data_IF_821665643314
#
_entry.id   IF_821665643314
#
_cell.length_a   1.000
_cell.length_b   1.000
_cell.length_c   1.000
_cell.angle_alpha   90.00
_cell.angle_beta   90.00
_cell.angle_gamma   90.00
#
_symmetry.space_group_name_H-M   'P 1'
#
loop_
_entity.id
_entity.type
_entity.pdbx_description
1 polymer ?
#
# COMPACT_ATOMS: atom_id res chain seq x y z
N UNK A 1 0.51 -50.62 -42.22
CA UNK A 1 0.15 -48.73 -42.18
C UNK A 1 -0.31 -48.11 -41.57
N UNK A 2 -1.83 -48.97 -40.99
CA UNK A 2 -2.54 -48.52 -40.16
C UNK A 2 -2.40 -48.10 -38.51
N UNK A 3 -1.79 -49.29 -38.08
CA UNK A 3 -1.40 -49.13 -36.84
C UNK A 3 -1.06 -48.20 -35.34
N UNK A 4 0.33 -47.63 -37.05
CA UNK A 4 1.35 -46.83 -36.35
C UNK A 4 0.24 -45.35 -36.09
N UNK A 5 -0.61 -45.40 -37.27
CA UNK A 5 -1.59 -44.04 -37.01
C UNK A 5 -2.35 -43.46 -35.85
N UNK A 6 -2.93 -44.65 -35.14
CA UNK A 6 -3.67 -44.45 -33.77
C UNK A 6 -2.50 -44.73 -32.78
N UNK A 7 -1.20 -45.09 -32.94
CA UNK A 7 -0.49 -45.04 -31.80
C UNK A 7 0.60 -43.33 -31.75
N UNK A 8 0.07 -42.87 -32.53
CA UNK A 8 0.49 -41.16 -32.12
C UNK A 8 -0.61 -40.48 -31.87
N UNK A 9 -1.91 -40.64 -31.86
CA UNK A 9 -3.12 -40.05 -31.84
C UNK A 9 -3.46 -40.28 -30.22
N UNK A 10 -2.81 -41.79 -29.36
CA UNK A 10 -2.88 -42.00 -28.10
C UNK A 10 -1.48 -41.19 -27.24
N UNK A 11 -0.25 -40.95 -27.87
CA UNK A 11 0.65 -39.95 -27.26
C UNK A 11 0.12 -38.75 -27.53
N UNK A 12 -0.42 -38.04 -28.18
CA UNK A 12 -0.74 -36.70 -28.65
C UNK A 12 -2.20 -36.04 -26.95
N UNK A 13 -3.09 -37.23 -26.89
CA UNK A 13 -3.81 -37.55 -25.95
C UNK A 13 -2.79 -37.54 -24.27
N UNK A 14 -2.17 -38.11 -24.33
CA UNK A 14 -1.45 -38.18 -23.12
C UNK A 14 -0.41 -36.58 -22.14
N UNK A 15 -0.47 -36.06 -23.31
CA UNK A 15 0.10 -34.41 -23.62
C UNK A 15 -0.73 -33.72 -22.80
N UNK A 16 -2.11 -33.85 -22.84
CA UNK A 16 -3.14 -33.11 -22.59
C UNK A 16 -3.61 -32.80 -21.06
N UNK A 17 -3.09 -34.19 -20.30
CA UNK A 17 -3.83 -34.74 -19.11
C UNK A 17 -2.85 -34.20 -17.97
N UNK A 18 -1.68 -33.68 -18.32
CA UNK A 18 -0.68 -33.15 -17.26
C UNK A 18 -0.45 -31.72 -17.49
N UNK A 19 -1.46 -30.88 -17.50
CA UNK A 19 -1.77 -29.60 -16.58
C UNK A 19 -1.94 -29.96 -15.70
N UNK A 20 -2.08 -30.13 -14.37
CA UNK A 20 -2.07 -30.00 -12.72
C UNK A 20 -2.13 -28.80 -13.18
N UNK A 21 -2.90 -28.16 -13.38
CA UNK A 21 -3.37 -26.30 -12.75
C UNK A 21 -3.55 -26.76 -11.26
N UNK A 22 -2.10 -26.55 -10.34
CA UNK A 22 -2.14 -25.97 -8.85
C UNK A 22 -3.43 -25.17 -8.67
N UNK A 23 -4.62 -24.96 -8.36
CA UNK A 23 -4.94 -24.05 -8.10
C UNK A 23 -4.60 -22.75 -7.87
N UNK A 24 -4.72 -21.99 -8.20
CA UNK A 24 -3.50 -20.95 -7.77
C UNK A 24 -4.43 -19.92 -6.98
N UNK A 25 -3.95 -20.36 -5.64
CA UNK A 25 -4.11 -19.90 -4.41
C UNK A 25 -4.24 -18.29 -4.13
N UNK A 26 -3.74 -17.77 -5.27
CA UNK A 26 -3.95 -16.60 -5.66
C UNK A 26 -5.13 -15.81 -6.81
N UNK A 27 -6.22 -14.98 -6.76
CA UNK A 27 -6.85 -14.92 -7.86
C UNK A 27 -6.72 -13.78 -9.31
N UNK A 28 -5.44 -14.23 -9.61
CA UNK A 28 -4.58 -13.52 -9.98
C UNK A 28 -5.32 -13.08 -11.77
N UNK A 29 -6.05 -13.83 -12.57
CA UNK A 29 -6.45 -13.63 -12.95
C UNK A 29 -7.67 -12.47 -13.31
N UNK A 30 -8.29 -12.24 -11.89
CA UNK A 30 -8.91 -11.61 -11.97
C UNK A 30 -8.78 -9.74 -11.50
N UNK A 31 -9.40 -9.13 -12.72
CA UNK A 31 -8.48 -7.70 -13.02
C UNK A 31 -8.57 -6.83 -11.87
N UNK A 32 -8.97 -6.89 -10.93
CA UNK A 32 -9.10 -6.14 -9.69
C UNK A 32 -9.04 -6.99 -8.30
N UNK A 33 -8.46 -7.08 -7.34
CA UNK A 33 -8.80 -7.64 -6.18
C UNK A 33 -9.79 -6.92 -5.30
N UNK A 34 -10.72 -7.76 -4.71
CA UNK A 34 -11.98 -7.11 -3.66
C UNK A 34 -11.39 -7.29 -2.34
N UNK A 35 -12.01 -7.01 -1.70
CA UNK A 35 -11.87 -7.55 -0.01
C UNK A 35 -11.81 -8.79 0.35
N UNK A 36 -12.51 -9.76 -0.52
CA UNK A 36 -12.33 -11.15 -0.11
C UNK A 36 -11.28 -11.49 -0.54
N UNK A 37 -10.83 -11.18 -2.06
CA UNK A 37 -9.57 -11.82 -2.53
C UNK A 37 -8.30 -11.20 -1.44
N UNK A 38 -8.54 -9.98 -0.86
CA UNK A 38 -7.69 -9.57 -0.03
C UNK A 38 -7.31 -10.39 1.62
N UNK A 39 -8.57 -10.38 2.08
CA UNK A 39 -8.80 -11.71 3.30
C UNK A 39 -7.99 -12.78 3.32
N UNK A 40 -8.33 -13.36 1.57
CA UNK A 40 -7.74 -14.72 1.09
C UNK A 40 -6.46 -14.90 1.23
N UNK A 41 -6.06 -13.60 0.47
CA UNK A 41 -4.44 -13.47 -0.05
C UNK A 41 -3.99 -13.14 1.21
N UNK A 42 -3.68 -12.37 2.46
CA UNK A 42 -3.59 -12.09 3.76
C UNK A 42 -3.47 -13.63 4.74
N UNK A 43 -4.45 -14.48 4.45
CA UNK A 43 -4.50 -15.98 5.34
C UNK A 43 -3.48 -16.74 4.39
N UNK A 44 -3.33 -16.53 3.22
CA UNK A 44 -2.33 -17.74 2.61
C UNK A 44 -0.72 -16.63 2.77
N UNK A 45 -1.11 -15.60 2.23
CA UNK A 45 0.51 -14.89 2.94
C UNK A 45 1.06 -15.54 4.44
N UNK A 46 -0.03 -15.41 5.02
CA UNK A 46 0.47 -15.53 7.11
C UNK A 46 0.58 -16.74 7.37
N UNK A 47 0.03 -18.35 6.40
CA UNK A 47 -0.39 -18.95 7.49
C UNK A 47 0.43 -20.42 5.71
N UNK A 48 -0.17 -20.48 4.86
CA UNK A 48 -0.36 -21.36 3.95
C UNK A 48 1.26 -21.15 3.25
N UNK A 49 2.30 -20.74 3.61
CA UNK A 49 3.51 -21.13 3.48
C UNK A 49 4.35 -21.85 4.43
N UNK A 50 5.05 -22.46 4.07
CA UNK A 50 5.76 -23.66 5.61
C UNK A 50 6.53 -22.53 6.22
N UNK A 51 7.66 -22.84 7.23
CA UNK A 51 8.10 -21.95 7.98
C UNK A 51 10.05 -21.73 7.31
N UNK A 52 10.29 -22.74 6.23
CA UNK A 52 11.34 -22.16 5.92
C UNK A 52 11.11 -22.31 4.05
N UNK A 53 9.44 -21.97 3.78
CA UNK A 53 9.68 -21.40 2.61
C UNK A 53 9.32 -19.69 2.06
N UNK A 54 9.76 -19.31 1.05
CA UNK A 54 10.18 -17.75 1.10
C UNK A 54 8.80 -17.20 0.30
N UNK A 55 8.41 -16.51 0.98
CA UNK A 55 6.88 -15.49 0.43
C UNK A 55 7.15 -14.98 -0.72
N UNK A 56 6.00 -14.25 -1.74
CA UNK A 56 6.44 -13.90 -2.54
C UNK A 56 7.45 -12.47 -2.89
N UNK A 57 8.07 -12.31 -3.57
CA UNK A 57 8.39 -10.97 -3.60
C UNK A 57 8.64 -10.87 -5.41
N UNK A 58 9.31 -9.65 -5.59
CA UNK A 58 9.50 -8.62 -6.65
C UNK A 58 10.75 -9.39 -7.38
N UNK A 59 11.48 -10.06 -6.75
CA UNK A 59 12.58 -10.51 -7.59
C UNK A 59 12.56 -11.57 -7.74
N UNK A 60 11.33 -12.40 -7.39
CA UNK A 60 11.28 -13.38 -7.74
C UNK A 60 9.85 -13.68 -9.24
N UNK A 61 10.93 -13.88 -10.41
CA UNK A 61 10.01 -13.55 -11.24
C UNK A 61 8.78 -14.22 -11.35
N UNK A 62 8.21 -15.39 -11.24
CA UNK A 62 7.21 -16.34 -11.10
C UNK A 62 5.94 -15.89 -10.00
N UNK A 63 6.74 -15.73 -9.41
CA UNK A 63 5.89 -15.02 -7.81
C UNK A 63 5.56 -13.55 -7.73
N UNK A 64 6.35 -12.61 -8.55
CA UNK A 64 6.51 -11.25 -8.76
C UNK A 64 5.08 -10.89 -8.62
N UNK A 65 4.47 -11.12 -9.71
CA UNK A 65 2.73 -11.16 -10.06
C UNK A 65 2.17 -11.25 -8.37
N UNK A 66 1.93 -11.89 -7.88
CA UNK A 66 1.40 -11.97 -6.48
C UNK A 66 1.78 -10.38 -5.82
N UNK A 67 2.78 -10.23 -5.56
CA UNK A 67 3.09 -8.68 -4.65
C UNK A 67 2.79 -7.94 -5.84
N UNK A 68 2.73 -7.59 -6.93
CA UNK A 68 2.51 -6.40 -7.73
C UNK A 68 0.92 -6.61 -8.16
N UNK A 69 -0.18 -7.78 -7.87
CA UNK A 69 -1.24 -7.81 -7.31
C UNK A 69 -1.83 -7.25 -6.25
N UNK A 70 -1.14 -7.47 -4.93
CA UNK A 70 -1.37 -7.52 -3.50
C UNK A 70 -1.28 -5.55 -3.15
N UNK A 71 -0.12 -5.26 -4.29
CA UNK A 71 -0.11 -3.51 -4.40
C UNK A 71 -0.58 -2.93 -5.07
N UNK A 72 -1.59 -3.36 -5.78
CA UNK A 72 -2.14 -2.92 -6.92
C UNK A 72 -3.14 -1.54 -6.25
N UNK A 73 -3.14 -0.19 -6.42
CA UNK A 73 -3.82 0.76 -6.10
C UNK A 73 -4.96 0.33 -6.96
N UNK A 74 -5.11 0.19 -8.02
CA UNK A 74 -6.06 0.08 -8.37
C UNK A 74 -7.55 -0.33 -8.49
N UNK A 75 -6.94 -1.92 -7.39
CA UNK A 75 -8.04 -2.80 -6.26
C UNK A 75 -8.77 -2.04 -6.14
N UNK A 76 -8.11 -0.73 -5.00
CA UNK A 76 -9.39 -0.13 -4.11
C UNK A 76 -9.88 1.22 -4.93
N UNK A 77 -9.23 1.76 -6.08
CA UNK A 77 -9.29 3.15 -6.79
C UNK A 77 -10.84 2.79 -7.35
N UNK A 78 -11.17 1.41 -7.80
CA UNK A 78 -11.77 1.04 -9.18
C UNK A 78 -13.21 1.52 -8.78
N UNK A 79 -13.21 1.40 -7.20
CA UNK A 79 -14.54 1.75 -6.17
C UNK A 79 -14.73 3.04 -5.86
N UNK A 80 -13.49 3.00 -5.05
CA UNK A 80 -13.56 4.63 -4.22
C UNK A 80 -13.47 5.47 -5.03
N UNK A 81 -13.61 5.68 -6.07
CA UNK A 81 -12.58 6.85 -7.00
C UNK A 81 -14.38 7.24 -8.32
N UNK A 82 -15.10 5.94 -7.98
CA UNK A 82 -16.24 6.03 -9.06
C UNK A 82 -17.50 6.40 -8.62
N UNK A 83 -17.95 7.71 -8.68
CA UNK A 83 -19.02 8.96 -8.10
C UNK A 83 -20.31 8.15 -9.38
N UNK A 84 -20.36 7.12 -9.90
CA UNK A 84 -21.92 6.18 -9.78
C UNK A 84 -22.26 5.70 -8.14
N UNK A 85 -21.48 5.49 -7.79
CA UNK A 85 -21.59 4.96 -6.38
C UNK A 85 -21.73 5.57 -5.52
N UNK A 86 -23.13 5.06 -4.39
CA UNK A 86 -23.00 6.10 -3.44
C UNK A 86 -22.27 6.09 -2.18
N UNK A 87 -22.01 7.68 -1.25
CA UNK A 87 -20.70 7.88 -0.58
C UNK A 87 -21.01 6.60 0.42
N UNK A 88 -21.90 6.58 0.98
CA UNK A 88 -22.46 5.33 2.00
C UNK A 88 -21.29 4.05 1.54
N UNK A 89 -21.80 3.55 0.28
CA UNK A 89 -21.37 2.63 -0.53
C UNK A 89 -19.83 2.67 -0.05
N UNK A 90 -18.74 3.62 -1.29
CA UNK A 90 -17.77 3.57 -0.98
C UNK A 90 -17.02 3.89 0.56
N UNK A 91 -17.59 4.74 1.15
CA UNK A 91 -17.22 4.32 2.57
C UNK A 91 -17.51 2.76 3.43
N UNK A 92 -17.99 1.97 3.38
CA UNK A 92 -18.09 0.74 3.73
C UNK A 92 -17.02 0.27 2.86
N UNK A 93 -16.51 0.19 1.90
CA UNK A 93 -15.76 -0.57 0.61
C UNK A 93 -14.19 -0.05 1.27
N UNK A 94 -13.86 1.51 1.45
CA UNK A 94 -13.12 1.72 1.70
C UNK A 94 -12.36 1.42 3.50
N UNK A 95 -13.55 1.18 4.67
CA UNK A 95 -13.33 0.56 5.79
C UNK A 95 -13.08 -0.50 6.15
N UNK A 96 -13.58 -1.93 4.40
CA UNK A 96 -13.07 -3.20 4.89
C UNK A 96 -11.69 -3.62 3.66
N UNK A 97 -11.55 -2.33 3.34
CA UNK A 97 -9.69 -2.41 2.19
C UNK A 97 -8.95 -2.17 3.78
N UNK A 98 -9.13 -1.19 4.45
CA UNK A 98 -8.36 -0.82 5.23
C UNK A 98 -8.14 -1.51 6.63
N UNK A 99 -9.40 -2.26 7.13
CA UNK A 99 -8.74 -3.65 7.84
C UNK A 99 -8.13 -4.24 7.34
N UNK A 100 -8.10 -4.94 6.01
CA UNK A 100 -7.57 -5.80 5.43
C UNK A 100 -6.08 -5.60 5.22
N UNK A 101 -5.94 -3.61 4.70
CA UNK A 101 -4.66 -3.57 4.33
C UNK A 101 -3.77 -3.55 6.18
N UNK A 102 -4.30 -3.48 7.30
CA UNK A 102 -4.07 -3.89 8.80
C UNK A 102 -3.09 -4.93 8.63
N UNK A 103 -3.85 -5.87 8.54
CA UNK A 103 -3.73 -7.37 8.50
C UNK A 103 -2.21 -7.48 7.62
N UNK A 104 -2.60 -7.30 5.98
CA UNK A 104 -1.18 -7.10 5.41
C UNK A 104 0.03 -6.50 5.57
N UNK A 105 0.45 -5.44 6.45
CA UNK A 105 0.96 -4.55 6.89
C UNK A 105 2.11 -5.31 7.66
N UNK A 106 1.62 -6.85 8.28
CA UNK A 106 2.51 -7.55 9.05
C UNK A 106 3.31 -8.68 8.44
N UNK A 107 3.13 -8.85 6.82
CA UNK A 107 3.41 -9.66 6.35
C UNK A 107 4.90 -9.78 6.05
N UNK A 108 5.41 -9.14 5.63
CA UNK A 108 6.96 -8.71 4.93
C UNK A 108 7.69 -8.28 5.68
N UNK A 109 7.21 -8.34 7.67
CA UNK A 109 8.11 -7.50 8.15
C UNK A 109 9.46 -8.18 9.14
N UNK A 110 9.62 -9.71 8.86
CA UNK A 110 10.61 -10.46 9.11
C UNK A 110 12.33 -9.95 9.09
N UNK A 111 13.13 -10.31 9.95
CA UNK A 111 14.21 -9.46 9.66
C UNK A 111 15.00 -11.24 9.96
N UNK A 112 16.87 -10.93 9.49
CA UNK A 112 17.41 -11.78 9.66
C UNK A 112 18.29 -11.71 10.76
N UNK A 113 19.38 -12.94 11.15
CA UNK A 113 19.92 -12.45 12.51
C UNK A 113 20.74 -11.49 12.15
N UNK A 114 21.36 -10.53 11.20
CA UNK A 114 21.98 -9.31 11.28
C UNK A 114 21.26 -7.95 11.71
N UNK A 115 19.34 -8.07 12.17
CA UNK A 115 18.46 -7.41 11.95
C UNK A 115 18.12 -6.43 10.78
N UNK A 116 18.66 -7.34 9.78
CA UNK A 116 17.74 -6.50 8.36
C UNK A 116 16.80 -7.27 7.48
N UNK A 117 15.95 -6.25 7.35
CA UNK A 117 14.72 -7.06 6.41
C UNK A 117 14.97 -7.95 5.57
N UNK A 118 14.16 -9.00 5.39
CA UNK A 118 14.05 -9.60 4.39
C UNK A 118 13.34 -9.92 2.94
N UNK A 119 12.57 -9.17 3.75
CA UNK A 119 11.37 -8.14 2.10
C UNK A 119 11.48 -7.34 2.42
N UNK A 120 11.93 -6.43 2.53
CA UNK A 120 12.08 -4.57 2.81
C UNK A 120 11.37 -3.83 1.39
N UNK A 121 11.70 -4.25 0.20
CA UNK A 121 11.03 -3.90 -0.96
C UNK A 121 9.43 -3.97 -0.71
N UNK A 122 9.21 -5.26 -0.73
CA UNK A 122 7.77 -6.07 -0.16
C UNK A 122 7.11 -5.01 0.77
N UNK A 123 7.69 -4.75 1.96
CA UNK A 123 6.99 -4.18 3.15
C UNK A 123 6.87 -2.88 2.87
N UNK A 124 7.63 -2.44 1.92
CA UNK A 124 7.56 -0.90 1.93
C UNK A 124 6.23 -0.44 0.33
N UNK A 125 6.26 -1.19 0.03
CA UNK A 125 5.10 -1.49 -1.14
C UNK A 125 3.92 -1.71 -0.30
N UNK A 126 3.56 -2.73 0.37
CA UNK A 126 2.32 -2.64 1.47
C UNK A 126 1.97 -1.44 2.10
N UNK A 127 2.98 -0.78 2.79
CA UNK A 127 2.94 0.34 3.42
C UNK A 127 2.72 2.20 2.86
N UNK A 128 3.14 1.67 1.34
CA UNK A 128 2.80 2.48 0.39
C UNK A 128 1.41 2.75 -0.68
N UNK A 129 1.18 1.29 -0.52
CA UNK A 129 -0.96 0.65 -0.83
C UNK A 129 -1.21 1.56 0.06
N UNK A 130 -1.05 1.61 1.57
CA UNK A 130 -1.68 1.69 3.00
C UNK A 130 -1.91 3.36 2.57
N UNK A 131 -0.71 3.93 2.20
CA UNK A 131 -1.11 5.79 2.45
C UNK A 131 -1.79 6.60 1.36
N UNK A 132 -1.65 5.64 0.47
CA UNK A 132 -2.38 6.03 -0.74
C UNK A 132 -4.02 5.58 -0.36
N UNK A 133 -4.37 4.20 0.37
CA UNK A 133 -5.51 3.97 0.36
C UNK A 133 -6.33 4.85 1.44
N UNK A 134 -5.15 5.09 2.26
CA UNK A 134 -5.51 6.06 3.93
C UNK A 134 -6.05 7.26 3.46
N UNK A 135 -5.10 8.27 1.99
CA UNK A 135 -5.39 9.34 1.80
C UNK A 135 -6.69 9.52 1.33
N UNK A 136 -7.47 8.22 0.34
CA UNK A 136 -8.72 8.29 -0.17
C UNK A 136 -9.93 7.92 0.88
N UNK A 137 -9.39 7.05 1.61
CA UNK A 137 -10.51 6.39 3.09
C UNK A 137 -10.85 7.86 3.80
N UNK A 138 -9.75 8.44 3.97
CA UNK A 138 -10.55 9.76 4.94
C UNK A 138 -10.53 10.94 4.36
N UNK A 139 -10.65 11.16 2.71
CA UNK A 139 -11.28 11.93 2.04
C UNK A 139 -12.75 11.90 2.07
N UNK A 140 -13.19 10.12 1.74
CA UNK A 140 -14.10 10.06 1.50
C UNK A 140 -15.07 10.27 2.78
N UNK A 141 -14.34 9.60 4.02
CA UNK A 141 -15.09 9.69 5.12
C UNK A 141 -15.40 11.61 5.57
N UNK A 142 -14.66 12.14 5.60
CA UNK A 142 -14.73 13.79 5.39
C UNK A 142 -15.50 14.15 4.32
N UNK A 143 -15.76 13.58 3.17
CA UNK A 143 -16.54 14.26 2.31
C UNK A 143 -18.08 13.98 2.44
N UNK A 144 -18.34 12.47 3.84
CA UNK A 144 -19.59 12.11 3.81
C UNK A 144 -20.20 12.75 4.96
N UNK A 145 -19.32 13.34 6.08
CA UNK A 145 -19.39 14.15 7.37
C UNK A 145 -20.10 15.51 6.65
N UNK A 146 -19.73 15.84 5.69
CA UNK A 146 -19.90 17.67 4.52
C UNK A 146 -21.32 17.27 4.08
N UNK A 147 -21.36 16.10 3.46
CA UNK A 147 -22.92 15.69 2.51
C UNK A 147 -24.03 15.71 3.33
N UNK A 148 -23.27 15.00 5.07
CA UNK A 148 -24.91 14.40 6.08
C UNK A 148 -25.26 16.03 6.90
N UNK A 149 -24.35 16.95 6.65
CA UNK A 149 -24.40 18.11 7.47
C UNK A 149 -25.28 19.05 7.56
N UNK A 150 -26.68 19.93 8.28
CA UNK A 150 -27.10 20.64 7.64
C UNK A 150 -26.14 22.03 7.65
N UNK A 151 -25.45 22.10 7.84
CA UNK A 151 -24.59 22.80 7.97
C UNK A 151 -22.81 22.54 7.76
N UNK A 152 -22.29 22.17 6.51
CA UNK A 152 -21.00 22.13 6.02
C UNK A 152 -19.80 23.30 6.63
N UNK A 153 -20.07 24.18 6.83
CA UNK A 153 -19.09 24.97 7.07
C UNK A 153 -19.46 25.21 8.42
N UNK A 154 -20.53 24.74 9.38
CA UNK A 154 -20.16 25.08 10.81
C UNK A 154 -18.78 24.91 11.69
N UNK A 155 -18.82 25.47 12.66
CA UNK A 155 -17.80 24.88 13.62
C UNK A 155 -17.50 23.71 13.93
N UNK A 156 -18.56 22.91 14.36
CA UNK A 156 -18.28 21.62 14.37
C UNK A 156 -18.29 20.85 13.06
N UNK A 157 -18.77 20.71 12.40
CA UNK A 157 -18.23 20.13 10.96
C UNK A 157 -16.72 20.23 10.73
N UNK A 158 -16.16 22.12 10.74
CA UNK A 158 -14.50 22.01 10.40
C UNK A 158 -13.77 21.26 11.29
N UNK A 159 -14.02 21.18 12.54
CA UNK A 159 -13.52 20.84 14.06
C UNK A 159 -13.19 19.35 13.49
N UNK A 160 -14.27 18.13 12.99
CA UNK A 160 -14.30 17.02 13.04
C UNK A 160 -13.36 16.60 11.63
N UNK A 161 -13.30 17.16 10.46
CA UNK A 161 -12.70 17.21 9.29
C UNK A 161 -11.31 17.39 9.46
N UNK A 162 -11.09 18.34 10.49
CA UNK A 162 -9.24 19.11 10.60
C UNK A 162 -9.38 17.81 11.71
N UNK A 163 -9.83 17.33 12.73
CA UNK A 163 -9.33 15.89 13.52
C UNK A 163 -9.34 14.71 13.32
N UNK A 164 -10.08 14.48 12.20
CA UNK A 164 -9.71 13.36 10.93
C UNK A 164 -8.47 13.72 10.23
N UNK A 165 -8.40 14.78 9.70
CA UNK A 165 -6.53 15.01 9.14
C UNK A 165 -5.69 15.46 9.76
N UNK A 166 -6.20 15.43 10.89
CA UNK A 166 -4.49 15.52 12.25
C UNK A 166 -4.28 14.00 12.20
N UNK A 167 -5.11 13.02 12.33
CA UNK A 167 -5.08 11.60 12.89
C UNK A 167 -4.31 11.13 11.55
N UNK A 168 -4.82 11.67 9.73
CA UNK A 168 -4.33 11.18 8.78
C UNK A 168 -2.77 11.29 8.68
N UNK A 169 -2.60 12.60 8.64
CA UNK A 169 -1.15 12.97 9.60
C UNK A 169 -0.30 12.15 9.93
N UNK A 170 -0.80 11.83 11.26
CA UNK A 170 0.04 10.97 12.47
C UNK A 170 -0.19 9.86 11.61
N UNK A 171 -0.62 8.93 10.96
CA UNK A 171 -0.24 7.82 10.31
C UNK A 171 0.77 7.67 9.44
N UNK A 172 0.70 9.15 8.65
CA UNK A 172 1.88 9.30 7.58
C UNK A 172 3.13 9.18 8.84
N UNK A 173 3.21 10.09 9.90
CA UNK A 173 4.51 10.21 10.63
C UNK A 173 5.49 8.61 11.02
N UNK A 174 3.81 7.54 11.01
CA UNK A 174 4.12 6.20 11.31
C UNK A 174 5.40 5.42 10.31
N UNK A 175 5.13 5.85 8.89
CA UNK A 175 5.92 5.46 7.87
C UNK A 175 7.68 6.39 7.83
N UNK A 176 7.50 7.51 8.34
CA UNK A 176 8.73 8.41 8.59
C UNK A 176 9.39 7.36 9.59
N UNK A 177 8.74 7.10 10.92
CA UNK A 177 9.84 5.96 11.39
C UNK A 177 10.27 5.25 11.19
N UNK A 178 10.27 4.42 10.12
CA UNK A 178 10.86 3.36 9.26
C UNK A 178 12.27 3.98 9.08
N UNK A 179 12.63 5.41 8.98
CA UNK A 179 14.56 5.95 8.71
C UNK A 179 14.88 5.86 9.75
N UNK A 180 14.21 5.33 11.20
CA UNK A 180 15.28 5.07 12.29
C UNK A 180 15.85 3.78 12.60
N UNK A 181 15.41 2.73 10.96
CA UNK A 181 15.71 1.49 10.76
C UNK A 181 16.46 1.89 9.47
N UNK A 182 16.62 2.80 9.02
CA UNK A 182 17.31 2.89 7.36
C UNK A 182 18.70 1.83 7.24
N UNK A 183 19.31 1.40 8.52
CA UNK A 183 20.40 0.57 8.03
C UNK A 183 20.16 -0.99 8.06
N UNK A 184 18.60 -1.43 8.75
CA UNK A 184 17.75 -2.69 8.14
C UNK A 184 17.51 -3.10 6.63
N UNK A 185 17.48 -1.60 5.63
CA UNK A 185 17.01 -1.79 4.43
C UNK A 185 18.10 -1.95 3.54
N UNK A 186 18.17 -2.40 2.53
CA UNK A 186 19.15 -2.68 0.95
C UNK A 186 19.06 -1.25 0.62
N UNK A 187 19.49 -0.96 -0.38
CA UNK A 187 19.82 0.31 -1.32
C UNK A 187 18.69 1.22 -2.18
N UNK A 188 17.94 -0.19 -2.35
CA UNK A 188 16.92 -0.36 -3.10
C UNK A 188 15.80 -0.40 -2.42
N UNK A 189 15.07 -0.73 -0.76
CA UNK A 189 14.95 -0.74 0.37
C UNK A 189 14.87 0.74 0.35
N UNK A 190 16.09 1.39 0.95
CA UNK A 190 16.32 3.21 0.96
C UNK A 190 15.70 4.02 -0.09
N UNK A 191 15.94 3.43 -1.45
CA UNK A 191 15.34 4.40 -2.58
C UNK A 191 13.46 4.35 -2.98
N UNK A 192 12.51 2.92 -2.32
CA UNK A 192 11.54 2.96 -2.54
C UNK A 192 11.32 3.34 -0.72
N UNK A 193 11.82 3.40 0.17
CA UNK A 193 11.44 4.36 1.63
C UNK A 193 11.25 6.01 0.98
N UNK A 194 12.11 6.54 0.21
CA UNK A 194 12.25 8.08 -0.36
C UNK A 194 11.20 7.99 -1.38
N UNK A 195 10.82 7.04 -2.45
CA UNK A 195 10.17 7.65 -3.30
C UNK A 195 8.43 7.66 -2.63
N UNK A 196 8.29 6.35 -1.73
CA UNK A 196 6.89 6.85 -0.74
C UNK A 196 7.08 8.00 -0.36
N UNK A 197 7.62 8.65 0.16
CA UNK A 197 7.74 9.78 0.84
C UNK A 197 7.47 11.15 -0.12
N UNK A 198 8.35 11.27 -1.22
CA UNK A 198 8.35 11.95 -2.39
C UNK A 198 6.85 11.93 -2.77
N UNK A 199 6.19 10.82 -3.11
CA UNK A 199 5.02 10.49 -4.27
C UNK A 199 3.61 10.40 -2.44
N UNK A 200 3.67 10.23 -1.65
CA UNK A 200 2.30 10.20 -0.70
C UNK A 200 1.91 11.51 0.35
N UNK A 201 3.06 12.05 0.57
CA UNK A 201 3.20 13.13 1.57
C UNK A 201 2.70 14.10 0.86
N UNK A 202 3.54 14.19 -0.48
CA UNK A 202 3.33 15.67 -1.72
C UNK A 202 1.43 15.37 -1.72
N UNK A 203 1.07 14.06 -1.99
CA UNK A 203 -0.75 13.75 -2.54
C UNK A 203 -1.08 14.33 -1.33
N UNK A 204 -0.81 13.97 -0.27
CA UNK A 204 -1.19 14.49 1.14
C UNK A 204 -1.36 15.94 1.65
N UNK A 205 -0.71 16.67 1.60
CA UNK A 205 0.10 17.97 1.51
C UNK A 205 -0.87 18.88 0.34
N UNK A 206 -1.13 18.41 -1.04
CA UNK A 206 -1.87 18.89 -1.90
C UNK A 206 -3.55 18.62 -1.78
N UNK A 207 -3.58 17.55 -1.27
CA UNK A 207 -5.28 17.02 -0.68
C UNK A 207 -5.74 18.62 0.31
N UNK A 208 -4.71 18.57 1.40
CA UNK A 208 -4.82 19.06 2.66
C UNK A 208 -4.03 20.88 2.77
N UNK A 209 -3.91 21.54 1.88
CA UNK A 209 -2.71 22.52 1.81
C UNK A 209 -3.18 23.23 3.04
N UNK A 210 -4.31 23.38 3.76
CA UNK A 210 -4.18 24.41 4.61
C UNK A 210 -4.11 23.35 6.21
N UNK A 211 -3.72 22.59 6.30
CA UNK A 211 -3.35 21.50 7.44
C UNK A 211 -2.11 21.96 8.09
N UNK A 212 -2.07 21.28 9.69
CA UNK A 212 -1.29 22.43 10.43
C UNK A 212 -0.27 20.62 10.13
N UNK A 213 0.94 21.27 9.09
CA UNK A 213 2.08 19.88 9.40
C UNK A 213 3.45 20.22 10.07
N UNK A 214 3.24 21.32 11.02
CA UNK A 214 4.23 20.98 12.25
C UNK A 214 4.94 19.71 12.60
N UNK A 215 4.49 19.04 13.13
CA UNK A 215 4.13 17.99 13.32
C UNK A 215 5.49 17.12 12.94
N UNK A 216 4.77 17.43 11.14
CA UNK A 216 5.53 16.49 10.46
C UNK A 216 6.64 17.02 9.69
N UNK A 217 6.92 18.26 9.42
CA UNK A 217 7.97 19.18 9.66
C UNK A 217 9.27 18.82 10.57
N UNK A 218 8.72 19.09 11.93
CA UNK A 218 9.81 18.93 13.23
C UNK A 218 10.07 17.49 12.77
N UNK A 219 9.41 16.40 12.37
CA UNK A 219 9.63 14.55 12.33
C UNK A 219 10.55 14.77 11.12
N UNK A 220 10.34 15.35 10.29
CA UNK A 220 11.28 15.38 8.49
C UNK A 220 12.73 15.82 8.72
N UNK A 221 13.04 16.72 9.77
CA UNK A 221 13.72 17.73 10.11
C UNK A 221 14.96 16.90 11.05
N UNK A 222 14.13 16.04 12.14
CA UNK A 222 15.03 15.38 12.89
C UNK A 222 15.24 13.63 12.09
N UNK A 223 14.68 13.72 11.08
CA UNK A 223 14.93 12.23 10.13
C UNK A 223 16.17 12.72 9.25
N UNK A 224 16.38 14.08 8.88
CA UNK A 224 17.28 14.21 7.68
C UNK A 224 18.67 14.24 8.74
N UNK A 225 18.49 14.90 10.28
CA UNK A 225 19.65 14.71 10.94
C UNK A 225 20.12 13.27 10.93
N UNK A 226 19.29 12.23 11.18
CA UNK A 226 19.64 11.27 11.62
C UNK A 226 20.11 10.24 10.26
N UNK A 227 19.46 10.38 9.09
CA UNK A 227 20.00 9.14 7.82
C UNK A 227 20.96 9.39 7.45
N UNK A 228 21.13 8.63 6.76
CA UNK A 228 22.93 7.99 6.04
C UNK A 228 22.62 8.59 4.79
N UNK A 229 21.68 8.20 4.01
CA UNK A 229 20.97 7.79 2.73
C UNK A 229 20.75 9.44 2.18
N UNK A 230 21.58 9.61 1.16
CA UNK A 230 21.44 10.53 0.62
C UNK A 230 19.87 10.51 -0.05
N UNK A 231 19.42 9.83 -0.80
CA UNK A 231 18.07 9.37 -1.32
C UNK A 231 17.03 9.41 -0.45
N UNK A 232 16.90 8.93 0.91
CA UNK A 232 16.07 9.63 2.24
C UNK A 232 16.45 11.20 2.63
N UNK A 233 17.61 11.56 2.84
CA UNK A 233 17.78 13.04 2.73
C UNK A 233 17.45 13.83 1.66
N UNK A 234 17.70 13.93 0.41
CA UNK A 234 16.86 14.68 -0.26
C UNK A 234 15.28 14.84 -0.54
N UNK A 235 14.61 13.81 -0.26
CA UNK A 235 13.45 13.45 -0.17
C UNK A 235 12.89 13.96 1.17
N UNK A 236 13.40 13.99 2.03
CA UNK A 236 13.44 14.25 3.43
C UNK A 236 13.12 16.03 2.64
N UNK A 237 14.13 16.95 2.43
CA UNK A 237 14.20 17.90 2.25
C UNK A 237 13.33 18.65 1.20
N UNK A 238 12.78 17.90 -0.06
CA UNK A 238 12.14 18.38 -0.79
C UNK A 238 10.50 18.31 -0.02
N UNK A 239 10.26 17.15 0.66
CA UNK A 239 9.20 17.04 1.84
C UNK A 239 9.34 18.59 2.73
N UNK A 240 10.07 18.99 3.43
CA UNK A 240 10.06 20.53 4.19
C UNK A 240 10.28 21.63 3.63
N UNK A 241 10.61 21.60 2.04
CA UNK A 241 10.24 22.62 1.11
C UNK A 241 9.20 23.01 0.83
N UNK A 242 8.41 21.80 0.68
CA UNK A 242 6.71 21.62 -0.06
C UNK A 242 5.81 22.15 1.61
N UNK A 243 6.22 21.73 2.49
CA UNK A 243 5.59 22.40 3.96
C UNK A 243 5.91 23.56 3.78
N UNK A 244 7.05 24.61 4.20
CA UNK A 244 7.24 25.62 3.86
C UNK A 244 6.94 26.39 2.44
N UNK A 245 6.71 26.32 1.85
CA UNK A 245 6.20 26.98 0.56
C UNK A 245 4.58 27.04 0.90
N UNK A 246 4.13 26.00 1.32
CA UNK A 246 2.53 26.12 1.39
C UNK A 246 2.37 26.70 2.63
N UNK A 247 2.90 26.68 4.04
CA UNK A 247 2.91 28.38 4.59
C UNK A 247 2.87 29.11 4.31
N UNK A 248 3.93 29.35 3.42
CA UNK A 248 4.04 30.76 2.94
C UNK A 248 2.59 31.47 1.76
N UNK A 249 2.26 31.08 1.66
CA UNK A 249 0.78 30.95 0.88
C UNK A 249 -0.67 31.47 2.01
N UNK A 250 0.04 31.20 2.87
CA UNK A 250 -1.93 31.36 3.63
C UNK A 250 -1.43 33.03 4.46
#
# INVERSE_FOLDING_TARGET
MKIIKYAFIAFMCLTITNCKTEETKFALDKRYWDTKDYDKAVLELRYGYENDEKLPTFDNPEQRRIVEKLTDHQNYKVVLEDQELGINHRNEVATAFFNEWKDMSQIYTATDRKDKYLYDKEMLAVWQFGLGLQLKYFKLGNDQIKENADDPNSSRVKNNVNSNVNTLIKNYLIYLDEINNEDAFTEEGKGKLAEGINNYFTELIELYPNANYTGMENKAELMLKKSESEKIKASLNNLIELINLKKAQE
#
